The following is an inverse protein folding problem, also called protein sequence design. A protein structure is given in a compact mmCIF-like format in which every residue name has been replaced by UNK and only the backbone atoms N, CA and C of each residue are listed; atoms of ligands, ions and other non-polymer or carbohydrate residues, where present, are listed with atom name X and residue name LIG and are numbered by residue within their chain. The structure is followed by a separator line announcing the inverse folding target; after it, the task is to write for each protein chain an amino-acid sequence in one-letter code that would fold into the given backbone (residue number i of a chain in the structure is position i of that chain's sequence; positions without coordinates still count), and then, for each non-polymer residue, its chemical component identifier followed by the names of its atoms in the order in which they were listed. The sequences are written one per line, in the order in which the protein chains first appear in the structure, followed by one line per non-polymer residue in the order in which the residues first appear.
data_IF_864828144884
#
_entry.id   IF_864828144884
#
_cell.length_a   1.000
_cell.length_b   1.000
_cell.length_c   1.000
_cell.angle_alpha   90.00
_cell.angle_beta   90.00
_cell.angle_gamma   90.00
#
_symmetry.space_group_name_H-M   'P 1'
#
loop_
_entity.id
_entity.type
_entity.pdbx_description
1 polymer ?
#
# COMPACT_ATOMS: atom_id res chain seq x y z
N UNK A 1 -3.48 -37.61 -22.35
CA UNK A 1 -2.76 -36.18 -22.34
C UNK A 1 -4.28 -35.54 -23.18
N UNK A 2 -4.60 -34.21 -22.29
CA UNK A 2 -5.63 -33.47 -22.68
C UNK A 2 -4.83 -32.34 -22.58
N UNK A 3 -4.63 -31.29 -23.51
CA UNK A 3 -4.41 -30.03 -22.70
C UNK A 3 -5.75 -28.75 -23.03
N UNK A 4 -5.40 -28.23 -22.12
CA UNK A 4 -7.00 -26.77 -21.83
C UNK A 4 -6.66 -25.67 -22.57
N UNK A 5 -7.86 -25.27 -23.46
CA UNK A 5 -8.10 -24.80 -23.86
C UNK A 5 -8.64 -23.09 -23.26
N UNK A 6 -7.39 -22.66 -22.96
CA UNK A 6 -8.23 -21.16 -22.32
C UNK A 6 -7.09 -20.23 -23.36
N UNK A 7 -6.65 -20.48 -24.20
CA UNK A 7 -5.82 -19.28 -25.25
C UNK A 7 -6.44 -18.95 -26.31
N UNK A 8 -7.71 -20.16 -26.70
CA UNK A 8 -8.37 -19.14 -28.02
C UNK A 8 -9.77 -17.78 -27.24
N UNK A 9 -9.89 -17.64 -25.91
CA UNK A 9 -10.79 -16.85 -25.50
C UNK A 9 -10.34 -15.74 -25.15
N UNK A 10 -8.73 -15.91 -24.95
CA UNK A 10 -8.55 -13.96 -25.08
C UNK A 10 -7.75 -13.19 -26.26
N UNK A 11 -7.34 -14.50 -27.23
CA UNK A 11 -7.56 -13.52 -28.50
C UNK A 11 -8.65 -13.22 -29.02
N UNK A 12 -9.80 -13.76 -28.61
CA UNK A 12 -11.07 -13.19 -29.05
C UNK A 12 -11.60 -11.59 -28.31
N UNK A 13 -11.19 -11.68 -27.23
CA UNK A 13 -11.06 -10.76 -26.54
C UNK A 13 -10.27 -9.34 -26.83
N UNK A 14 -9.25 -9.85 -27.41
CA UNK A 14 -8.33 -8.70 -27.58
C UNK A 14 -8.43 -8.13 -29.11
N UNK A 15 -9.69 -8.59 -29.88
CA UNK A 15 -9.80 -7.95 -31.66
C UNK A 15 -10.71 -7.46 -31.39
N UNK A 16 -11.87 -7.11 -30.41
CA UNK A 16 -12.89 -6.62 -30.74
C UNK A 16 -12.67 -4.97 -29.92
N UNK A 17 -11.62 -5.04 -28.89
CA UNK A 17 -11.58 -3.51 -28.63
C UNK A 17 -10.64 -2.33 -29.46
N UNK A 18 -10.41 -3.46 -30.16
CA UNK A 18 -9.52 -2.08 -31.58
C UNK A 18 -10.84 -1.63 -32.82
N UNK A 19 -11.78 -1.82 -32.68
CA UNK A 19 -12.99 -1.57 -33.34
C UNK A 19 -13.76 -0.67 -32.71
N UNK A 20 -13.53 0.11 -31.64
CA UNK A 20 -14.04 1.10 -31.08
C UNK A 20 -13.03 2.54 -30.98
N UNK A 21 -12.31 2.43 -31.36
CA UNK A 21 -11.02 3.68 -31.45
C UNK A 21 -10.93 4.35 -32.27
N UNK A 22 -12.01 4.34 -33.59
CA UNK A 22 -12.22 4.71 -34.76
C UNK A 22 -13.16 5.80 -34.98
N UNK A 23 -14.47 5.86 -34.30
CA UNK A 23 -15.92 6.63 -33.97
C UNK A 23 -15.83 7.73 -32.75
N UNK A 24 -14.72 8.88 -32.46
CA UNK A 24 -15.09 9.76 -31.56
C UNK A 24 -14.04 10.79 -32.34
N UNK A 25 -14.71 11.29 -33.68
CA UNK A 25 -13.83 12.59 -34.06
C UNK A 25 -15.32 12.83 -35.30
N UNK A 26 -16.54 13.11 -34.71
CA UNK A 26 -17.32 13.72 -35.95
C UNK A 26 -18.35 14.33 -35.05
N UNK A 27 -17.98 15.97 -34.23
CA UNK A 27 -18.92 17.13 -33.71
C UNK A 27 -19.60 17.34 -34.93
N UNK A 28 -21.06 17.18 -34.57
CA UNK A 28 -22.47 16.96 -35.03
C UNK A 28 -22.53 18.65 -34.87
N UNK A 29 -22.14 19.60 -36.03
CA UNK A 29 -22.64 21.30 -36.46
C UNK A 29 -24.09 20.97 -37.07
N UNK A 30 -25.08 20.86 -36.51
CA UNK A 30 -26.06 21.10 -37.16
C UNK A 30 -26.58 22.25 -38.23
N UNK A 31 -26.11 22.23 -39.13
CA UNK A 31 -26.07 23.27 -40.44
C UNK A 31 -27.88 23.04 -40.69
N UNK A 32 -28.79 23.60 -40.09
CA UNK A 32 -29.65 24.08 -41.01
C UNK A 32 -30.47 25.20 -41.42
N UNK A 33 -30.26 25.37 -42.80
CA UNK A 33 -30.81 26.18 -43.55
C UNK A 33 -30.14 26.25 -44.61
N UNK A 34 -30.29 25.41 -46.12
CA UNK A 34 -30.32 25.58 -47.05
C UNK A 34 -31.38 25.47 -48.15
N UNK A 35 -32.11 26.19 -48.42
CA UNK A 35 -33.31 26.64 -49.57
C UNK A 35 -33.01 26.14 -50.43
N UNK A 36 -33.75 25.12 -51.00
CA UNK A 36 -33.76 24.47 -52.31
C UNK A 36 -34.44 25.23 -53.55
N UNK A 37 -33.35 26.13 -54.55
CA UNK A 37 -33.77 26.96 -55.42
C UNK A 37 -34.48 25.97 -56.08
N UNK A 38 -35.89 26.19 -56.66
CA UNK A 38 -36.70 25.21 -57.52
C UNK A 38 -36.38 25.91 -59.09
N UNK A 39 -36.22 25.35 -60.54
CA UNK A 39 -35.82 25.79 -61.72
C UNK A 39 -36.93 27.07 -62.33
N UNK A 40 -36.19 26.73 -63.63
CA UNK A 40 -37.21 27.49 -64.64
C UNK A 40 -37.37 29.35 -64.22
N UNK A 41 -36.56 29.60 -65.45
CA UNK A 41 -36.88 30.54 -67.12
C UNK A 41 -35.43 31.48 -67.34
N UNK A 42 -35.24 31.06 -68.12
CA UNK A 42 -33.86 31.65 -68.63
C UNK A 42 -34.31 32.20 -69.79
N UNK A 43 -35.03 33.13 -70.42
CA UNK A 43 -34.59 34.50 -71.92
C UNK A 43 -33.90 35.23 -71.90
N UNK A 44 -33.03 35.27 -72.44
CA UNK A 44 -32.09 36.24 -73.11
C UNK A 44 -30.76 36.62 -72.74
N UNK A 45 -30.01 35.62 -72.68
CA UNK A 45 -28.14 36.28 -72.93
C UNK A 45 -28.05 37.18 -74.53
N UNK A 46 -28.05 38.42 -73.68
CA UNK A 46 -27.37 39.53 -74.45
C UNK A 46 -26.14 39.57 -73.82
N UNK A 47 -25.24 39.64 -74.98
CA UNK A 47 -24.05 39.68 -74.23
C UNK A 47 -23.05 40.95 -75.62
N UNK A 48 -23.30 41.89 -74.67
CA UNK A 48 -22.88 43.75 -75.06
C UNK A 48 -23.47 44.59 -74.01
N UNK A 49 -22.40 45.36 -73.97
CA UNK A 49 -22.42 46.70 -73.03
C UNK A 49 -21.14 46.61 -71.52
N UNK A 50 -20.33 46.28 -71.52
CA UNK A 50 -19.52 47.20 -71.73
C UNK A 50 -18.68 47.92 -70.40
N UNK A 51 -17.29 47.53 -70.09
CA UNK A 51 -16.36 48.14 -69.68
C UNK A 51 -16.48 49.31 -69.12
N UNK A 52 -16.77 49.20 -68.66
CA UNK A 52 -16.24 50.95 -67.32
C UNK A 52 -17.38 50.45 -66.24
N UNK A 53 -16.80 50.20 -64.87
CA UNK A 53 -17.45 49.97 -63.83
C UNK A 53 -16.74 48.90 -62.88
N UNK A 54 -15.87 48.41 -63.63
CA UNK A 54 -15.31 47.17 -62.82
C UNK A 54 -14.16 47.37 -61.91
N UNK A 55 -13.49 48.55 -62.12
CA UNK A 55 -12.30 49.03 -61.04
C UNK A 55 -12.56 49.61 -59.43
N UNK A 56 -13.37 49.84 -59.01
CA UNK A 56 -14.12 50.62 -57.86
C UNK A 56 -14.60 49.35 -56.71
N UNK A 57 -15.32 48.04 -57.47
CA UNK A 57 -15.72 46.84 -56.58
C UNK A 57 -14.94 46.01 -56.19
N UNK A 58 -13.82 45.95 -56.56
CA UNK A 58 -12.53 44.98 -56.32
C UNK A 58 -11.94 44.82 -55.40
N UNK A 59 -11.62 46.43 -54.80
CA UNK A 59 -10.79 47.15 -53.48
C UNK A 59 -11.77 47.12 -52.51
N UNK A 60 -13.21 46.72 -52.18
CA UNK A 60 -13.86 46.34 -51.38
C UNK A 60 -13.50 44.75 -50.85
N UNK A 61 -12.73 43.75 -51.49
CA UNK A 61 -12.64 42.10 -51.03
C UNK A 61 -11.06 42.29 -50.59
N UNK A 62 -10.07 43.14 -51.01
CA UNK A 62 -9.13 43.26 -49.99
C UNK A 62 -8.93 44.60 -49.36
N UNK A 63 -9.90 45.25 -48.14
CA UNK A 63 -9.70 45.49 -46.96
C UNK A 63 -9.09 45.36 -46.52
N UNK A 64 -7.58 45.02 -46.49
CA UNK A 64 -6.55 44.36 -45.82
C UNK A 64 -6.39 45.79 -45.18
N UNK A 65 -7.08 46.34 -44.22
CA UNK A 65 -6.79 47.59 -43.27
C UNK A 65 -5.78 47.15 -41.73
N UNK A 66 -4.86 47.85 -41.97
CA UNK A 66 -3.87 47.20 -41.60
C UNK A 66 -3.99 47.29 -39.45
N UNK A 67 -5.19 47.27 -39.47
CA UNK A 67 -5.92 47.45 -38.24
C UNK A 67 -6.39 46.37 -37.54
N UNK A 68 -6.50 45.15 -38.60
CA UNK A 68 -6.69 43.80 -38.05
C UNK A 68 -5.49 43.10 -37.72
N UNK A 69 -4.32 43.37 -37.55
CA UNK A 69 -3.10 42.65 -37.47
C UNK A 69 -3.10 43.39 -35.55
N UNK A 70 -2.49 44.64 -35.83
CA UNK A 70 -3.21 45.23 -34.08
C UNK A 70 -4.21 44.83 -33.17
N UNK A 71 -5.41 44.29 -33.98
CA UNK A 71 -6.40 44.40 -33.08
C UNK A 71 -6.75 43.07 -32.64
N UNK A 72 -6.09 42.10 -32.86
CA UNK A 72 -6.57 40.81 -32.76
C UNK A 72 -5.67 40.11 -31.91
N UNK A 73 -4.07 40.53 -32.24
CA UNK A 73 -3.10 39.76 -31.80
C UNK A 73 -2.58 40.80 -30.44
N UNK A 74 -2.67 41.75 -30.12
CA UNK A 74 -3.01 42.71 -28.91
C UNK A 74 -3.50 42.35 -27.54
N UNK A 75 -4.99 41.80 -27.88
CA UNK A 75 -6.03 41.54 -26.41
C UNK A 75 -5.60 39.84 -26.09
N UNK A 76 -5.41 39.55 -27.35
CA UNK A 76 -4.64 37.95 -26.48
C UNK A 76 -3.37 37.64 -26.14
N UNK A 77 -2.71 38.61 -26.04
CA UNK A 77 -1.22 38.58 -25.66
C UNK A 77 -1.17 39.30 -24.10
N UNK A 78 -2.49 40.17 -23.93
CA UNK A 78 -2.73 40.97 -22.83
C UNK A 78 -3.36 40.11 -21.87
N UNK A 79 -4.40 39.68 -22.01
CA UNK A 79 -5.17 38.65 -21.41
C UNK A 79 -4.33 37.65 -20.95
N UNK A 80 -3.51 36.91 -22.16
CA UNK A 80 -2.45 35.49 -21.47
C UNK A 80 -1.43 36.19 -20.66
N UNK A 81 -0.55 37.49 -20.71
CA UNK A 81 0.60 37.57 -19.59
C UNK A 81 -0.38 38.32 -18.46
N UNK A 82 -1.82 38.77 -18.42
CA UNK A 82 -2.52 39.22 -16.90
C UNK A 82 -2.88 37.82 -16.08
N UNK A 83 -3.37 36.72 -17.17
CA UNK A 83 -3.40 35.37 -16.27
C UNK A 83 -2.11 35.17 -15.31
N UNK A 84 -1.23 34.91 -16.42
CA UNK A 84 0.10 34.45 -16.18
C UNK A 84 0.54 35.10 -14.90
N UNK A 85 0.06 36.66 -14.87
CA UNK A 85 0.70 37.05 -13.36
C UNK A 85 0.13 37.32 -12.59
N UNK A 86 -1.66 37.07 -12.75
CA UNK A 86 -2.19 37.26 -11.45
C UNK A 86 -2.19 35.70 -10.88
N UNK A 87 -2.46 34.92 -11.57
CA UNK A 87 -1.78 33.40 -10.94
C UNK A 87 -0.81 33.05 -9.91
N UNK A 88 0.52 34.07 -10.56
CA UNK A 88 1.96 33.29 -10.02
C UNK A 88 1.96 34.68 -8.49
N UNK A 89 1.33 35.83 -8.94
CA UNK A 89 1.19 36.56 -7.30
C UNK A 89 -0.03 36.13 -6.21
N UNK A 90 -1.42 35.26 -6.94
CA UNK A 90 -2.01 34.78 -6.21
C UNK A 90 -1.47 33.74 -5.14
N UNK A 91 -0.70 33.12 -6.16
CA UNK A 91 0.33 31.74 -5.76
C UNK A 91 0.99 32.28 -4.43
N UNK A 92 1.60 33.39 -4.73
CA UNK A 92 3.01 34.25 -3.39
C UNK A 92 2.04 34.41 -2.44
N UNK A 93 1.11 34.71 -2.87
CA UNK A 93 0.03 35.83 -2.01
C UNK A 93 -0.91 34.96 -1.16
N UNK A 94 -1.25 33.49 -1.01
CA UNK A 94 -1.21 32.28 -0.47
C UNK A 94 0.08 31.62 0.08
N UNK A 95 0.82 31.79 -0.27
CA UNK A 95 1.53 30.61 0.33
C UNK A 95 2.21 31.10 1.74
N UNK A 96 2.72 32.60 2.35
CA UNK A 96 2.82 33.09 3.36
C UNK A 96 2.27 33.09 4.38
N UNK A 97 0.57 33.13 3.98
CA UNK A 97 -0.20 33.31 5.75
C UNK A 97 -0.50 31.44 5.90
N UNK A 98 0.04 30.58 4.73
CA UNK A 98 -0.05 28.96 4.98
C UNK A 98 1.51 28.47 5.69
N UNK A 99 2.77 29.56 5.20
CA UNK A 99 4.12 29.36 6.00
C UNK A 99 3.83 29.72 7.40
N UNK A 100 3.56 30.65 7.91
CA UNK A 100 2.94 30.99 8.98
C UNK A 100 2.37 30.05 9.99
N UNK A 101 1.36 29.58 9.44
CA UNK A 101 0.53 28.92 9.84
C UNK A 101 1.26 27.46 10.07
N UNK A 102 1.76 26.64 9.10
CA UNK A 102 2.87 25.53 9.15
C UNK A 102 3.50 25.70 10.32
N UNK A 103 4.57 27.24 10.52
CA UNK A 103 5.39 27.25 11.57
C UNK A 103 4.77 27.49 13.07
N UNK A 104 3.55 27.88 12.90
CA UNK A 104 2.60 28.34 14.31
C UNK A 104 2.41 26.49 14.61
N UNK A 105 1.75 25.68 14.02
CA UNK A 105 1.74 24.26 13.98
C UNK A 105 2.90 23.58 15.01
N UNK A 106 3.94 23.63 14.08
CA UNK A 106 5.47 23.28 13.92
C UNK A 106 5.86 23.26 15.48
N UNK A 107 5.46 24.53 16.17
CA UNK A 107 5.86 25.15 17.32
C UNK A 107 5.22 24.96 18.81
N UNK A 108 3.79 24.95 18.07
CA UNK A 108 2.59 24.26 19.60
C UNK A 108 2.78 22.56 19.48
N UNK A 109 2.81 21.90 18.54
CA UNK A 109 3.45 20.55 18.19
C UNK A 109 4.24 20.15 18.60
N UNK A 110 5.38 20.58 18.72
CA UNK A 110 6.51 20.34 19.29
C UNK A 110 6.77 20.21 20.65
N UNK A 111 5.83 21.87 21.29
CA UNK A 111 5.54 22.00 23.03
C UNK A 111 4.78 20.57 23.17
N UNK A 112 3.62 20.17 22.10
CA UNK A 112 2.56 19.14 23.00
C UNK A 112 3.83 17.54 23.11
N UNK A 113 4.42 17.60 21.65
CA UNK A 113 5.39 16.08 22.00
C UNK A 113 6.09 16.05 23.21
N UNK A 114 6.98 17.27 23.38
CA UNK A 114 7.93 16.91 24.55
C UNK A 114 7.22 16.95 25.77
N UNK A 115 6.25 17.59 25.79
CA UNK A 115 4.90 17.53 27.62
C UNK A 115 4.39 16.03 27.36
N UNK A 116 4.06 15.45 26.20
CA UNK A 116 3.66 13.72 26.06
C UNK A 116 4.87 12.92 26.64
N UNK A 117 5.95 13.10 25.74
CA UNK A 117 7.28 12.48 26.10
C UNK A 117 7.37 12.06 27.63
N UNK A 118 7.65 13.48 28.28
CA UNK A 118 7.83 13.38 29.95
C UNK A 118 6.85 13.00 30.70
N UNK A 119 5.28 12.97 30.26
CA UNK A 119 4.50 12.28 30.78
C UNK A 119 4.19 10.52 30.88
N UNK A 120 4.68 10.33 29.32
CA UNK A 120 5.18 9.26 29.54
C UNK A 120 6.54 8.08 30.23
N UNK A 121 7.71 8.95 30.14
CA UNK A 121 8.80 8.49 30.73
C UNK A 121 8.26 8.26 32.42
N UNK A 122 7.73 9.24 32.72
CA UNK A 122 7.41 9.52 34.72
C UNK A 122 5.97 8.14 34.54
N UNK A 123 5.64 7.55 33.67
CA UNK A 123 4.29 6.80 33.99
C UNK A 123 5.79 5.48 33.76
N UNK A 124 6.28 5.55 33.01
CA UNK A 124 6.53 4.15 32.76
C UNK A 124 8.02 3.97 34.07
N UNK A 125 8.00 5.07 34.37
CA UNK A 125 9.03 4.85 36.13
C UNK A 125 8.25 4.47 37.01
N UNK A 126 7.09 4.94 37.12
CA UNK A 126 6.39 4.76 37.98
C UNK A 126 5.52 3.22 38.26
N UNK A 127 5.53 2.77 36.90
CA UNK A 127 5.13 1.08 37.03
C UNK A 127 6.37 0.46 36.81
N UNK A 128 7.69 0.81 37.19
CA UNK A 128 9.09 0.06 37.10
C UNK A 128 8.99 -0.69 36.76
N UNK A 129 8.95 -0.82 34.95
CA UNK A 129 9.18 -1.53 33.93
C UNK A 129 10.62 -2.21 34.14
N UNK A 130 11.63 -1.53 34.49
CA UNK A 130 12.85 -1.68 34.53
C UNK A 130 13.22 -2.66 35.51
N UNK A 131 12.21 -3.00 36.25
CA UNK A 131 12.92 -4.05 37.13
C UNK A 131 12.36 -5.40 36.11
N UNK A 132 11.27 -5.52 35.80
CA UNK A 132 10.79 -6.73 34.81
C UNK A 132 12.04 -6.88 33.61
N UNK A 133 12.74 -6.42 33.25
CA UNK A 133 13.39 -6.02 32.58
C UNK A 133 14.90 -6.73 33.28
N UNK A 134 15.19 -6.34 34.08
CA UNK A 134 16.49 -6.84 34.79
C UNK A 134 16.54 -7.93 34.67
N UNK A 135 17.77 -8.76 34.14
CA UNK A 135 18.28 -9.67 34.42
C UNK A 135 17.76 -10.53 33.00
N UNK A 136 17.04 -9.80 31.64
CA UNK A 136 16.90 -10.27 30.35
C UNK A 136 18.13 -9.97 29.58
N UNK A 137 18.35 -11.06 28.50
CA UNK A 137 19.30 -10.61 27.66
C UNK A 137 19.57 -8.92 27.22
N UNK A 138 17.96 -8.19 27.00
CA UNK A 138 17.78 -6.90 26.54
C UNK A 138 18.50 -5.86 27.03
N UNK A 139 18.93 -6.04 28.45
CA UNK A 139 19.87 -5.35 28.97
C UNK A 139 21.37 -4.78 28.96
N UNK A 140 21.64 -6.20 28.15
CA UNK A 140 23.15 -5.89 27.52
C UNK A 140 23.27 -5.30 26.59
N UNK A 141 21.85 -5.51 25.61
CA UNK A 141 22.01 -4.92 24.50
C UNK A 141 22.01 -3.04 24.55
N UNK A 142 21.04 -3.04 25.63
CA UNK A 142 21.05 -1.14 26.02
C UNK A 142 21.88 -0.75 26.62
N UNK A 143 23.28 -1.58 27.74
CA UNK A 143 24.58 -1.25 27.93
C UNK A 143 25.42 -1.33 26.91
N UNK A 144 25.54 -2.00 26.43
CA UNK A 144 26.61 -2.28 25.39
C UNK A 144 26.48 -1.20 23.93
N UNK A 145 25.04 -0.79 23.49
CA UNK A 145 24.99 0.23 22.73
C UNK A 145 24.83 1.46 23.72
N UNK A 146 25.40 2.02 23.03
CA UNK A 146 26.20 3.53 24.09
C UNK A 146 24.85 4.41 24.31
N UNK A 147 23.73 3.37 24.46
CA UNK A 147 22.21 4.71 25.00
C UNK A 147 22.88 5.36 26.65
N UNK A 148 23.17 6.20 26.86
CA UNK A 148 23.51 6.61 27.93
C UNK A 148 22.15 6.75 28.48
N UNK A 149 20.76 6.50 28.08
CA UNK A 149 19.50 6.48 28.79
C UNK A 149 18.81 5.29 29.26
N UNK A 150 18.34 5.77 30.17
CA UNK A 150 17.42 4.60 31.15
C UNK A 150 16.33 4.08 29.78
N UNK A 151 15.96 2.53 29.84
CA UNK A 151 14.96 2.06 29.25
C UNK A 151 13.91 2.89 29.07
N UNK A 152 13.49 3.59 29.78
CA UNK A 152 12.04 4.54 29.72
C UNK A 152 12.26 5.54 28.84
N UNK A 153 13.60 6.24 29.08
CA UNK A 153 14.09 7.25 28.51
C UNK A 153 13.63 6.81 26.63
N UNK A 154 14.44 6.18 26.39
CA UNK A 154 14.36 4.94 24.55
C UNK A 154 13.25 5.18 24.66
N UNK A 155 12.06 4.76 25.37
CA UNK A 155 10.45 4.25 25.00
C UNK A 155 10.17 5.87 24.65
N UNK A 156 10.16 6.50 25.91
CA UNK A 156 9.64 8.17 25.69
C UNK A 156 10.31 9.05 24.40
N UNK A 157 11.74 8.63 23.99
CA UNK A 157 12.20 9.54 23.06
C UNK A 157 11.18 8.55 21.63
N UNK A 158 11.50 7.56 21.59
CA UNK A 158 10.30 6.69 20.37
C UNK A 158 8.95 7.79 20.44
N UNK A 159 7.67 7.62 21.54
CA UNK A 159 6.83 8.37 21.65
C UNK A 159 7.33 9.84 20.90
N UNK A 160 8.17 10.42 21.16
CA UNK A 160 8.50 11.95 21.48
C UNK A 160 8.49 12.27 19.04
N UNK A 161 9.64 11.02 18.67
CA UNK A 161 9.54 11.19 17.80
C UNK A 161 8.44 10.26 16.74
N UNK A 162 7.70 9.85 17.35
CA UNK A 162 6.38 9.17 16.65
C UNK A 162 5.31 10.25 16.66
N UNK A 163 5.32 11.12 17.69
CA UNK A 163 3.93 12.06 17.82
C UNK A 163 4.74 13.65 16.97
N UNK A 164 5.92 13.45 16.81
CA UNK A 164 6.35 14.82 16.19
C UNK A 164 6.53 14.35 14.16
N UNK A 165 6.68 13.59 14.22
CA UNK A 165 6.10 13.00 12.58
C UNK A 165 4.66 13.26 12.32
N UNK A 166 3.77 13.15 13.33
CA UNK A 166 2.25 13.55 13.31
C UNK A 166 2.56 15.07 13.25
N UNK A 167 3.16 15.77 13.68
CA UNK A 167 3.49 17.07 13.61
C UNK A 167 3.67 17.59 12.31
N UNK A 168 4.75 17.30 11.89
CA UNK A 168 5.17 17.12 10.71
C UNK A 168 4.35 16.85 9.58
N UNK A 169 3.71 15.95 9.39
CA UNK A 169 2.65 15.31 8.30
C UNK A 169 1.33 16.74 8.45
N UNK A 170 0.95 16.95 9.92
CA UNK A 170 0.03 18.37 9.83
C UNK A 170 0.29 19.56 9.38
N UNK A 171 1.94 20.07 9.26
CA UNK A 171 2.43 20.60 9.11
C UNK A 171 2.67 20.93 7.29
N UNK A 172 3.02 19.75 6.56
CA UNK A 172 3.07 19.70 5.48
C UNK A 172 1.71 19.55 4.81
N UNK A 173 0.91 18.97 5.05
CA UNK A 173 -0.57 19.04 4.90
C UNK A 173 -1.34 20.85 4.77
N UNK A 174 -0.57 21.63 5.91
CA UNK A 174 -1.54 22.85 5.94
C UNK A 174 -0.45 23.72 4.87
N UNK A 175 0.78 23.58 4.38
CA UNK A 175 1.56 23.93 3.64
C UNK A 175 1.29 23.71 1.87
N UNK A 176 0.72 22.40 2.07
CA UNK A 176 -0.34 22.27 0.74
C UNK A 176 0.62 21.33 -0.30
N UNK A 177 1.97 20.55 0.16
CA UNK A 177 2.36 19.42 -0.17
C UNK A 177 2.14 18.36 -0.57
N UNK A 178 0.70 18.09 -1.52
CA UNK A 178 0.27 16.88 -1.46
C UNK A 178 1.01 15.28 -1.77
N UNK A 179 2.19 15.61 -2.51
CA UNK A 179 2.92 14.92 -2.87
C UNK A 179 3.70 14.01 -1.59
N UNK A 180 3.90 15.12 -0.72
CA UNK A 180 4.88 15.02 0.63
C UNK A 180 4.29 14.40 1.55
N UNK A 181 2.62 14.68 1.42
CA UNK A 181 1.65 14.31 2.93
C UNK A 181 1.47 13.12 1.92
N UNK A 182 1.42 12.60 1.10
CA UNK A 182 1.07 11.11 0.57
C UNK A 182 1.73 10.30 1.27
N UNK A 183 3.06 10.70 0.79
CA UNK A 183 4.31 10.12 1.29
C UNK A 183 4.73 9.46 2.90
N UNK A 184 4.00 10.82 3.83
CA UNK A 184 3.46 10.92 5.05
C UNK A 184 2.51 10.16 5.91
N UNK A 185 1.55 10.23 5.22
CA UNK A 185 0.28 8.76 5.29
C UNK A 185 0.45 7.48 5.25
N UNK A 186 1.45 7.47 4.16
CA UNK A 186 2.01 5.82 3.40
C UNK A 186 2.46 5.62 5.38
N UNK A 187 3.96 6.34 5.56
CA UNK A 187 4.22 5.93 7.13
C UNK A 187 4.03 6.30 7.92
N UNK A 188 2.99 6.97 8.46
CA UNK A 188 1.84 6.84 9.78
C UNK A 188 0.64 5.71 9.00
N UNK A 189 0.45 5.43 8.40
CA UNK A 189 -0.36 4.12 8.19
C UNK A 189 0.50 2.95 8.46
N UNK A 190 2.23 3.03 8.64
CA UNK A 190 2.94 1.83 8.83
C UNK A 190 3.30 1.66 10.38
N UNK A 191 2.84 2.70 11.24
CA UNK A 191 3.04 2.66 12.61
C UNK A 191 2.08 1.37 13.48
N UNK A 192 0.85 1.16 12.82
CA UNK A 192 0.35 0.26 14.01
C UNK A 192 0.56 -1.00 13.44
N UNK A 193 1.53 -1.62 12.09
CA UNK A 193 1.89 -2.60 11.90
C UNK A 193 3.47 -2.93 12.88
N UNK A 194 4.33 -1.68 12.78
CA UNK A 194 5.37 -1.55 14.01
C UNK A 194 4.92 -2.25 15.12
N UNK A 195 3.81 -1.96 15.48
CA UNK A 195 3.23 -1.67 16.99
C UNK A 195 2.82 -3.06 17.53
N UNK A 196 1.79 -3.89 16.33
CA UNK A 196 1.33 -5.12 16.17
C UNK A 196 2.65 -6.16 15.95
N UNK A 197 3.90 -5.82 15.07
CA UNK A 197 4.93 -6.82 14.92
C UNK A 197 5.49 -6.85 16.40
N UNK A 198 5.83 -5.62 17.11
CA UNK A 198 6.33 -5.75 18.55
C UNK A 198 5.36 -6.83 19.74
N UNK A 199 3.65 -6.60 19.19
CA UNK A 199 3.36 -7.19 20.44
C UNK A 199 3.41 -8.81 20.00
N UNK A 200 3.53 -9.28 18.85
CA UNK A 200 3.65 -10.67 18.21
C UNK A 200 4.56 -11.39 18.84
N UNK A 201 5.90 -10.28 18.55
CA UNK A 201 6.50 -10.65 19.51
C UNK A 201 6.92 -11.06 20.75
N UNK A 202 6.34 -9.73 21.87
CA UNK A 202 6.13 -10.11 22.99
C UNK A 202 5.08 -11.11 23.51
N UNK A 203 3.95 -11.52 22.63
CA UNK A 203 3.68 -12.11 23.18
C UNK A 203 3.84 -13.78 23.00
N UNK A 204 4.93 -13.97 21.88
CA UNK A 204 5.80 -15.57 21.40
C UNK A 204 6.32 -15.61 22.59
N UNK A 205 7.47 -14.65 22.89
CA UNK A 205 8.44 -15.22 23.88
C UNK A 205 7.97 -14.98 24.74
N UNK A 206 6.56 -14.92 25.58
CA UNK A 206 6.06 -15.25 26.53
C UNK A 206 5.64 -16.85 26.28
N UNK A 207 5.17 -16.91 24.88
CA UNK A 207 4.95 -18.40 24.40
C UNK A 207 5.96 -19.48 24.48
N UNK A 208 7.32 -18.65 23.84
CA UNK A 208 8.00 -20.04 23.55
C UNK A 208 8.82 -20.20 25.44
N UNK A 209 8.63 -19.29 26.14
CA UNK A 209 9.24 -19.46 27.50
C UNK A 209 8.23 -20.54 28.20
N UNK A 210 6.86 -20.72 28.02
CA UNK A 210 5.66 -21.54 28.47
C UNK A 210 6.37 -22.90 27.64
N UNK A 211 6.40 -22.66 26.54
CA UNK A 211 6.44 -24.37 25.71
C UNK A 211 7.64 -24.93 26.39
N UNK A 212 9.20 -23.93 26.46
CA UNK A 212 10.15 -24.37 27.21
C UNK A 212 10.01 -25.39 28.78
N UNK A 213 8.83 -24.79 29.33
CA UNK A 213 8.83 -24.75 30.95
C UNK A 213 8.21 -25.89 30.74
N UNK A 214 6.57 -26.47 29.63
CA UNK A 214 6.10 -27.65 29.41
C UNK A 214 7.12 -28.69 29.48
N UNK A 215 8.14 -28.72 28.35
CA UNK A 215 8.84 -29.81 27.49
C UNK A 215 9.85 -30.20 28.77
N UNK A 216 10.20 -29.33 29.14
CA UNK A 216 11.25 -29.31 30.57
C UNK A 216 10.57 -30.16 31.75
N UNK A 217 9.28 -29.65 32.19
CA UNK A 217 8.57 -30.50 32.72
C UNK A 217 8.54 -31.84 32.75
N UNK A 218 8.16 -32.40 31.01
CA UNK A 218 7.98 -33.39 31.38
C UNK A 218 8.99 -34.50 30.81
N UNK A 219 10.16 -33.93 30.76
CA UNK A 219 11.33 -34.91 30.02
C UNK A 219 12.01 -35.05 31.39
N UNK A 220 12.09 -34.50 32.45
CA UNK A 220 12.79 -34.29 34.01
C UNK A 220 12.56 -35.65 34.73
N UNK A 221 11.69 -36.35 34.34
CA UNK A 221 11.65 -37.34 35.17
C UNK A 221 12.29 -38.53 34.59
N UNK A 222 12.97 -38.52 33.00
CA UNK A 222 13.82 -39.35 32.47
C UNK A 222 15.43 -39.19 32.49
N UNK A 223 15.06 -37.85 31.85
CA UNK A 223 17.01 -37.08 31.31
C UNK A 223 17.15 -35.49 32.26
N UNK A 224 17.38 -35.15 33.03
CA UNK A 224 17.35 -33.79 33.34
C UNK A 224 18.30 -32.89 32.48
N UNK A 225 19.62 -33.88 31.75
CA UNK A 225 20.38 -33.37 31.23
C UNK A 225 19.41 -33.03 29.77
N UNK A 226 19.28 -33.77 29.37
CA UNK A 226 18.35 -34.37 27.79
C UNK A 226 17.03 -32.87 28.13
N UNK A 227 16.53 -32.95 28.88
CA UNK A 227 15.40 -31.95 29.76
C UNK A 227 15.42 -30.57 28.73
N UNK A 228 16.76 -30.22 29.75
CA UNK A 228 17.14 -29.09 29.38
C UNK A 228 17.05 -28.42 27.75
N UNK A 229 17.98 -29.75 27.27
CA UNK A 229 18.71 -29.22 25.69
C UNK A 229 17.26 -29.41 24.75
N UNK A 230 16.16 -30.11 25.08
CA UNK A 230 15.01 -30.66 24.11
C UNK A 230 13.64 -29.28 24.47
N UNK A 231 13.73 -28.95 25.96
CA UNK A 231 13.58 -27.28 26.47
C UNK A 231 13.93 -26.28 25.52
N UNK A 232 14.77 -26.31 25.48
CA UNK A 232 15.95 -24.82 24.59
C UNK A 232 15.30 -24.78 23.03
N UNK A 233 15.63 -26.16 22.50
CA UNK A 233 15.37 -26.83 21.36
C UNK A 233 13.75 -25.95 20.74
N UNK A 234 13.41 -26.79 21.50
CA UNK A 234 11.39 -26.12 21.78
C UNK A 234 10.79 -24.86 21.54
N UNK A 235 11.55 -24.17 22.80
CA UNK A 235 11.59 -23.10 22.43
C UNK A 235 12.15 -21.87 21.38
N UNK A 236 12.90 -22.52 21.18
CA UNK A 236 13.52 -21.99 19.99
C UNK A 236 13.04 -22.06 18.40
N UNK A 237 12.44 -23.22 18.12
CA UNK A 237 11.27 -23.49 17.28
C UNK A 237 10.50 -22.61 17.24
N UNK A 238 9.53 -22.39 18.08
CA UNK A 238 8.63 -21.07 18.75
C UNK A 238 9.11 -19.91 18.25
N UNK A 239 9.96 -19.67 18.82
CA UNK A 239 10.43 -18.26 18.64
C UNK A 239 10.71 -17.94 17.36
N UNK A 240 11.32 -19.18 16.25
CA UNK A 240 11.24 -18.67 14.82
C UNK A 240 10.10 -18.33 14.37
N UNK A 241 9.03 -19.24 14.53
CA UNK A 241 7.94 -19.20 14.41
C UNK A 241 7.44 -17.92 14.38
N UNK A 242 7.56 -17.46 15.60
CA UNK A 242 7.06 -15.88 16.27
C UNK A 242 7.75 -14.86 15.42
N UNK A 243 9.09 -15.25 15.25
CA UNK A 243 9.83 -13.87 14.42
C UNK A 243 9.35 -13.89 13.52
N UNK A 244 9.22 -14.98 12.22
CA UNK A 244 8.13 -14.92 11.05
C UNK A 244 6.79 -14.24 10.93
N UNK A 245 6.24 -14.60 12.13
CA UNK A 245 5.16 -14.20 12.17
C UNK A 245 4.97 -12.62 12.41
N UNK A 246 6.23 -11.52 13.09
CA UNK A 246 6.20 -10.73 13.59
C UNK A 246 6.64 -10.03 12.53
N UNK A 247 7.54 -10.41 11.51
CA UNK A 247 7.91 -9.93 10.40
C UNK A 247 7.28 -9.61 9.41
N UNK A 248 6.19 -10.88 9.28
CA UNK A 248 4.81 -10.57 8.16
C UNK A 248 3.92 -9.49 8.57
N UNK A 249 3.24 -9.25 10.06
CA UNK A 249 2.70 -8.41 10.60
C UNK A 249 3.76 -6.73 10.10
N UNK A 250 4.49 -6.90 10.23
CA UNK A 250 5.54 -5.95 9.53
C UNK A 250 5.27 -5.02 8.21
N UNK A 251 4.67 -6.61 7.13
CA UNK A 251 4.11 -6.39 5.99
C UNK A 251 5.48 -6.15 4.88
N UNK A 252 6.41 -6.50 5.23
CA UNK A 252 7.97 -7.00 4.76
C UNK A 252 7.79 -7.99 3.72
N UNK A 253 7.64 -7.85 2.36
CA UNK A 253 7.24 -9.25 1.73
C UNK A 253 6.38 -10.20 2.51
N UNK A 254 5.17 -9.75 3.05
CA UNK A 254 4.75 -10.93 3.31
C UNK A 254 3.90 -11.89 2.81
N UNK A 255 4.04 -11.44 1.43
CA UNK A 255 3.32 -12.79 0.71
C UNK A 255 4.61 -13.76 0.33
N UNK A 256 5.49 -13.15 0.20
CA UNK A 256 6.67 -14.38 0.33
C UNK A 256 7.35 -15.13 1.52
N UNK A 257 6.92 -14.58 2.89
CA UNK A 257 7.02 -15.43 4.01
C UNK A 257 5.94 -16.23 4.16
N UNK A 258 4.45 -15.94 3.64
CA UNK A 258 3.79 -16.51 3.81
C UNK A 258 3.65 -17.85 2.47
N UNK A 259 4.02 -17.81 1.63
CA UNK A 259 4.38 -19.02 0.95
C UNK A 259 5.85 -19.66 1.21
N UNK A 260 6.49 -19.42 1.87
CA UNK A 260 7.51 -20.04 2.08
C UNK A 260 6.73 -21.17 3.68
N UNK A 261 5.97 -20.13 4.32
CA UNK A 261 5.56 -20.99 5.21
C UNK A 261 4.88 -21.89 5.35
N UNK A 262 4.03 -21.73 4.73
CA UNK A 262 2.65 -22.59 3.51
C UNK A 262 3.57 -24.16 2.94
N UNK A 263 4.23 -23.59 1.96
CA UNK A 263 5.43 -24.80 1.85
C UNK A 263 6.14 -25.47 2.62
N UNK A 264 6.90 -24.64 3.27
CA UNK A 264 7.43 -25.69 4.82
C UNK A 264 6.55 -26.43 5.43
N UNK A 265 5.10 -25.95 5.94
CA UNK A 265 3.99 -26.41 6.23
C UNK A 265 3.77 -28.15 5.60
N UNK A 266 3.39 -27.53 4.66
CA UNK A 266 2.93 -28.59 3.50
C UNK A 266 3.69 -29.68 3.18
N UNK A 267 5.23 -29.36 3.27
CA UNK A 267 6.55 -30.36 3.01
C UNK A 267 6.54 -31.51 4.64
N UNK A 268 6.09 -30.75 5.39
CA UNK A 268 6.80 -31.36 7.03
C UNK A 268 5.20 -32.57 7.32
N UNK A 269 4.38 -31.85 7.04
CA UNK A 269 2.63 -32.47 6.97
C UNK A 269 2.72 -33.38 5.78
N UNK A 270 3.06 -33.69 4.90
CA UNK A 270 2.91 -34.95 3.98
C UNK A 270 4.10 -35.65 4.22
N UNK A 271 5.71 -35.08 4.56
CA UNK A 271 6.64 -35.92 5.18
C UNK A 271 5.88 -36.93 6.33
N UNK A 272 5.81 -35.97 7.25
CA UNK A 272 4.96 -36.96 8.80
C UNK A 272 4.00 -37.80 8.19
N UNK A 273 3.02 -37.40 7.65
CA UNK A 273 2.16 -38.05 7.39
C UNK A 273 2.11 -39.37 6.93
N UNK A 274 3.37 -39.28 5.35
CA UNK A 274 3.95 -40.50 4.49
C UNK A 274 4.59 -41.19 5.73
N UNK A 275 5.44 -40.72 6.46
CA UNK A 275 6.25 -41.57 7.77
C UNK A 275 4.98 -42.48 8.80
N UNK A 276 4.39 -41.78 9.32
CA UNK A 276 3.49 -42.62 9.86
C UNK A 276 2.26 -43.64 9.22
N UNK A 277 2.11 -43.09 8.06
CA UNK A 277 1.10 -44.03 7.32
C UNK A 277 1.94 -45.28 6.62
N UNK A 278 2.63 -44.76 6.22
CA UNK A 278 3.59 -45.90 5.71
C UNK A 278 4.27 -47.19 6.55
N UNK A 279 4.92 -46.32 8.03
CA UNK A 279 5.32 -47.24 8.66
C UNK A 279 3.66 -47.56 9.86
N UNK A 280 2.82 -47.33 9.77
CA UNK A 280 1.96 -48.03 10.21
C UNK A 280 1.33 -48.81 9.88
N UNK A 281 1.35 -49.47 8.30
CA UNK A 281 0.70 -50.14 7.28
C UNK A 281 0.25 -52.04 8.01
N UNK A 282 1.35 -52.01 8.87
CA UNK A 282 1.33 -53.25 9.53
C UNK A 282 0.80 -53.60 10.31
N UNK A 283 0.27 -52.87 11.74
CA UNK A 283 -0.21 -52.65 12.72
C UNK A 283 -1.56 -52.85 11.74
N UNK A 284 -2.12 -51.52 11.27
CA UNK A 284 -3.79 -51.69 10.48
C UNK A 284 -3.56 -52.90 9.71
N UNK A 285 -3.02 -53.65 8.94
CA UNK A 285 -3.44 -54.44 8.52
C UNK A 285 -3.45 -55.87 9.70
N UNK A 286 -2.40 -55.82 10.17
CA UNK A 286 -2.78 -57.40 11.83
C UNK A 286 -4.17 -56.97 12.15
N UNK A 287 -4.60 -55.78 12.80
CA UNK A 287 -5.61 -55.10 13.53
C UNK A 287 -6.89 -55.55 12.62
N UNK A 288 -6.79 -54.90 11.15
CA UNK A 288 -8.17 -55.24 10.45
C UNK A 288 -7.87 -57.27 10.28
N UNK A 289 -7.15 -57.91 10.29
CA UNK A 289 -7.11 -59.23 9.99
C UNK A 289 -7.88 -60.06 11.15
N UNK A 290 -7.41 -59.39 12.24
CA UNK A 290 -8.28 -60.57 13.45
C UNK A 290 -9.46 -59.73 13.46
N UNK A 291 -9.46 -58.96 12.96
CA UNK A 291 -11.11 -58.50 13.29
C UNK A 291 -11.74 -59.07 12.47
N UNK A 292 -11.45 -59.31 11.22
CA UNK A 292 -11.78 -59.80 9.68
C UNK A 292 -12.19 -61.70 10.43
N UNK A 293 -10.80 -62.18 10.99
CA UNK A 293 -11.17 -63.72 11.03
C UNK A 293 -12.18 -63.69 12.40
N UNK A 294 -12.40 -62.88 13.20
CA UNK A 294 -13.59 -63.06 14.53
C UNK A 294 -14.59 -62.94 14.06
N UNK A 295 -15.09 -61.74 13.22
CA UNK A 295 -16.23 -61.49 12.27
C UNK A 295 -17.11 -62.80 11.67
N UNK A 296 -15.69 -62.97 10.71
CA UNK A 296 -16.15 -64.27 9.85
C UNK A 296 -16.28 -65.50 10.74
N UNK A 297 -15.48 -66.45 11.72
CA UNK A 297 -16.10 -67.11 12.41
C UNK A 297 -17.76 -67.42 13.26
N UNK A 298 -17.75 -65.59 13.57
CA UNK A 298 -19.22 -65.61 14.00
C UNK A 298 -20.37 -65.81 13.04
N UNK A 299 -20.18 -65.48 11.87
CA UNK A 299 -21.01 -65.53 10.87
C UNK A 299 -21.19 -67.18 10.58
N UNK A 300 -20.17 -67.78 10.87
CA UNK A 300 -20.36 -69.44 10.32
C UNK A 300 -20.46 -70.21 11.03
N UNK A 301 -21.39 -69.86 12.60
CA UNK A 301 -21.46 -70.18 13.39
C UNK A 301 -22.97 -70.23 13.67
N UNK A 302 -23.28 -69.41 12.86
CA UNK A 302 -24.96 -69.20 12.53
C UNK A 302 -25.59 -70.09 11.63
#
# INVERSE_FOLDING_TARGET
MKRPSYWVFFIRLWRNERRHSSLAATGDFHLNGVVPYHGDNVPGIDRSLSKTESGLRVAQICGYNELSFKGVIMPELYTSLSVLTTETLAGLSNFLPRLAAAILILIIGAGVAKGVKGLVVKLLEALKVSNWVKNTPVEHFFKNAEFGEKMEGVLGSIVYWILMLVVIHSTVSVLGLSSLTHVLDQVLAYLPRIISSVLVLFFGLLVAGVVESLVKGSIKSIDGKSARLLGKVSSYLVLTIVVLAAINELGIASEFIMVMFIGFIVMLSLGLGLALGLGGQHLVKDLLGKWYKQTSKEVKKK
#
